data_IF_290304295640
#
_entry.id   IF_290304295640
#
_cell.length_a   1.000
_cell.length_b   1.000
_cell.length_c   1.000
_cell.angle_alpha   90.00
_cell.angle_beta   90.00
_cell.angle_gamma   90.00
#
_symmetry.space_group_name_H-M   'P 1'
#
loop_
_entity.id
_entity.type
_entity.pdbx_description
1 polymer ?
#
# COMPACT_ATOMS: atom_id res chain seq x y z
N UNK A 1 15.52 -3.80 -8.95
CA UNK A 1 14.88 -3.56 -7.75
C UNK A 1 13.98 -2.92 -8.44
N UNK A 2 12.72 -2.57 -7.77
CA UNK A 2 11.88 -1.79 -8.26
C UNK A 2 10.87 -1.07 -7.52
N UNK A 3 10.55 0.17 -7.70
CA UNK A 3 9.99 1.26 -6.98
C UNK A 3 8.44 1.07 -6.89
N UNK A 4 8.17 1.15 -5.58
CA UNK A 4 6.56 1.03 -5.34
C UNK A 4 6.10 2.29 -4.86
N UNK A 5 4.87 2.63 -4.81
CA UNK A 5 4.54 3.65 -4.15
C UNK A 5 3.46 3.43 -2.93
N UNK A 6 2.86 3.47 -1.63
CA UNK A 6 2.22 3.07 -0.86
C UNK A 6 1.42 4.36 -0.66
N UNK A 7 -0.41 4.23 -1.08
CA UNK A 7 -0.66 5.65 -0.81
C UNK A 7 -1.68 4.97 0.24
N UNK A 8 -1.51 5.42 1.81
CA UNK A 8 -2.46 5.52 2.86
C UNK A 8 -3.59 6.09 3.02
N UNK A 9 -4.92 5.71 2.91
CA UNK A 9 -6.11 6.79 2.73
C UNK A 9 -6.66 7.10 4.63
N UNK A 10 -7.56 8.39 4.84
CA UNK A 10 -8.26 8.24 5.68
C UNK A 10 -9.32 8.05 5.68
N UNK A 11 -10.22 7.76 6.30
CA UNK A 11 -11.41 7.90 6.60
C UNK A 11 -12.55 8.64 6.01
N UNK A 12 -12.00 9.57 5.40
CA UNK A 12 -12.88 9.90 3.85
C UNK A 12 -12.46 9.90 2.66
N UNK A 13 -11.18 8.93 2.48
CA UNK A 13 -11.13 8.65 1.22
C UNK A 13 -10.25 9.37 0.70
N UNK A 14 -9.27 10.09 1.64
CA UNK A 14 -8.05 10.81 0.95
C UNK A 14 -7.12 10.26 1.52
N UNK A 15 -5.76 10.60 0.75
CA UNK A 15 -4.51 10.13 1.14
C UNK A 15 -4.14 10.71 1.60
N UNK A 16 -3.99 10.17 2.61
CA UNK A 16 -3.35 10.64 3.96
C UNK A 16 -1.79 10.59 4.50
N UNK A 17 -1.24 10.00 3.51
CA UNK A 17 0.26 9.65 3.31
C UNK A 17 0.74 9.01 2.11
N UNK A 18 1.88 9.41 1.96
CA UNK A 18 2.24 8.67 0.71
C UNK A 18 3.73 8.25 0.92
N UNK A 19 4.31 7.09 0.63
CA UNK A 19 5.66 6.27 1.31
C UNK A 19 6.20 5.90 -0.02
N UNK A 20 7.11 5.21 -0.15
CA UNK A 20 7.95 5.12 -1.22
C UNK A 20 8.49 3.13 -0.84
N UNK A 21 8.03 2.51 -1.26
CA UNK A 21 8.91 1.15 -0.90
C UNK A 21 9.91 0.23 -1.96
N UNK A 22 10.84 0.14 -2.07
CA UNK A 22 11.88 -0.42 -2.78
C UNK A 22 11.84 -2.34 -2.48
N UNK A 23 11.21 -2.96 -3.59
CA UNK A 23 11.17 -4.07 -3.04
C UNK A 23 11.48 -5.09 -4.78
N UNK A 24 12.02 -6.45 -4.67
CA UNK A 24 12.28 -7.10 -6.08
C UNK A 24 11.46 -7.30 -6.65
N UNK A 25 9.70 -7.21 -5.80
CA UNK A 25 8.56 -8.21 -6.88
C UNK A 25 7.08 -7.80 -6.10
N UNK A 26 6.40 -7.82 -6.82
CA UNK A 26 4.86 -7.67 -5.96
C UNK A 26 4.84 -8.33 -4.85
N UNK A 27 5.10 -9.04 -4.62
CA UNK A 27 4.90 -9.56 -3.19
C UNK A 27 5.56 -9.26 -2.53
N UNK A 28 6.90 -9.05 -2.22
CA UNK A 28 7.47 -8.54 -1.50
C UNK A 28 6.93 -7.31 -1.20
N UNK A 29 6.79 -6.03 -1.71
CA UNK A 29 6.12 -4.89 -2.22
C UNK A 29 4.69 -4.82 -1.33
N UNK A 30 4.11 -5.92 -1.27
CA UNK A 30 2.80 -5.82 -0.58
C UNK A 30 3.20 -6.24 0.91
N UNK A 31 4.26 -7.57 1.37
CA UNK A 31 4.71 -7.82 2.41
C UNK A 31 4.92 -6.23 3.21
N UNK A 32 5.68 -5.56 3.01
CA UNK A 32 6.38 -4.22 2.93
C UNK A 32 5.43 -3.78 3.50
N UNK A 33 4.50 -3.24 2.65
CA UNK A 33 2.93 -2.36 2.74
C UNK A 33 2.29 -3.32 3.80
N UNK A 34 1.89 -4.48 3.81
CA UNK A 34 1.04 -4.78 4.89
C UNK A 34 1.53 -4.72 6.36
N UNK A 35 3.17 -4.22 6.77
CA UNK A 35 3.32 -4.01 8.06
C UNK A 35 3.27 -2.79 8.08
N UNK A 36 3.08 -1.89 6.95
CA UNK A 36 3.13 -0.16 7.48
C UNK A 36 1.94 0.10 7.75
N UNK A 37 0.59 0.01 6.94
CA UNK A 37 -0.63 -0.09 7.17
C UNK A 37 -1.10 0.34 7.85
N UNK A 38 -1.06 -0.42 9.18
CA UNK A 38 -1.01 -0.05 10.45
C UNK A 38 -2.56 0.26 10.80
N UNK A 39 -3.89 -0.67 9.78
CA UNK A 39 -4.76 -0.53 10.07
C UNK A 39 -5.85 0.07 9.13
N UNK A 40 -4.39 0.94 8.57
CA UNK A 40 -5.04 2.16 7.34
C UNK A 40 -5.91 1.50 6.24
N UNK A 41 -6.25 1.98 5.19
CA UNK A 41 -6.84 1.40 4.07
C UNK A 41 -5.41 1.72 2.96
N UNK A 42 -4.43 0.97 2.48
CA UNK A 42 -3.72 1.66 1.60
C UNK A 42 -3.84 0.65 0.26
N UNK A 43 -2.98 1.59 -0.53
CA UNK A 43 -2.64 1.11 -1.86
C UNK A 43 -1.83 0.95 -2.26
N UNK A 44 -1.34 -0.18 -3.30
CA UNK A 44 0.53 -0.25 -3.45
C UNK A 44 0.46 -0.23 -5.22
N UNK A 45 1.31 0.24 -5.27
CA UNK A 45 1.33 1.39 -7.01
C UNK A 45 2.81 1.21 -7.52
N UNK A 46 3.25 0.77 -8.41
CA UNK A 46 4.16 0.36 -9.34
C UNK A 46 4.10 1.51 -10.50
N UNK A 47 4.41 3.01 -10.59
CA UNK A 47 3.79 3.49 -12.27
C UNK A 47 2.50 3.86 -11.56
N UNK A 48 1.73 3.04 -13.11
CA UNK A 48 0.13 3.69 -13.23
C UNK A 48 -0.35 2.10 -12.84
N UNK A 49 0.19 1.11 -12.66
CA UNK A 49 -0.32 0.02 -12.29
C UNK A 49 -0.76 -0.21 -10.61
N UNK A 50 -1.77 -0.51 -10.59
CA UNK A 50 -2.35 -0.87 -9.06
C UNK A 50 -1.55 -2.21 -8.92
N UNK A 51 -1.14 -2.47 -7.80
CA UNK A 51 -0.37 -3.55 -7.37
C UNK A 51 -1.59 -4.54 -6.24
N UNK A 52 -2.06 -3.93 -5.43
CA UNK A 52 -2.75 -4.11 -4.34
C UNK A 52 -3.23 -3.08 -3.83
N UNK A 53 -4.31 -3.99 -3.05
CA UNK A 53 -5.34 -2.84 -2.51
C UNK A 53 -5.32 -3.54 -0.88
N UNK A 54 -4.62 -2.91 0.27
CA UNK A 54 -5.13 -3.33 1.39
C UNK A 54 -5.77 -2.85 2.22
N UNK A 55 -7.07 -3.70 2.66
CA UNK A 55 -8.51 -3.56 3.36
C UNK A 55 -8.00 -3.02 4.72
N UNK A 56 -8.72 -2.11 5.14
CA UNK A 56 -8.49 -2.13 6.69
C UNK A 56 -9.90 -3.46 7.17
N UNK A 57 -10.99 -3.30 6.60
CA UNK A 57 -11.61 -4.50 7.55
C UNK A 57 -11.24 -5.52 7.27
N UNK A 58 -11.07 -6.24 7.47
CA UNK A 58 -10.83 -7.58 7.53
C UNK A 58 -11.67 -8.38 8.37
N UNK A 59 -12.12 -8.98 8.16
CA UNK A 59 -12.80 -9.32 9.30
C UNK A 59 -12.97 -10.01 9.14
N UNK A 60 -13.43 -9.81 9.48
CA UNK A 60 -13.75 -9.67 9.70
C UNK A 60 -14.50 -10.31 10.15
#
# INVERSE_FOLDING_TARGET
MSGYRLYCLDGVNKVASADWIEADDDQTAIEVATDRHEGHECEVWQGQRLVARLDLRRRG
#
